data_IF_560207025854
#
_entry.id   IF_560207025854
#
_cell.length_a   1.000
_cell.length_b   1.000
_cell.length_c   1.000
_cell.angle_alpha   90.00
_cell.angle_beta   90.00
_cell.angle_gamma   90.00
#
_symmetry.space_group_name_H-M   'P 1'
#
loop_
_entity.id
_entity.type
_entity.pdbx_description
1 polymer ?
#
# COMPACT_ATOMS: atom_id res chain seq x y z
N UNK A 1 -12.84 -11.16 7.97
CA UNK A 1 -12.11 -11.16 6.55
C UNK A 1 -11.12 -12.04 6.20
N UNK A 2 -12.00 -12.46 5.00
CA UNK A 2 -11.25 -14.26 4.54
C UNK A 2 -9.55 -13.92 4.63
N UNK A 3 -9.28 -15.39 4.25
CA UNK A 3 -7.59 -15.26 4.49
C UNK A 3 -6.91 -14.98 3.06
N UNK A 4 -7.96 -14.72 1.53
CA UNK A 4 -7.28 -14.27 0.77
C UNK A 4 -7.11 -12.63 1.47
N UNK A 5 -7.84 -11.93 1.66
CA UNK A 5 -7.96 -11.02 2.20
C UNK A 5 -6.75 -10.49 3.33
N UNK A 6 -6.64 -11.40 4.37
CA UNK A 6 -5.79 -11.57 4.97
C UNK A 6 -4.04 -11.67 4.28
N UNK A 7 -4.39 -12.45 3.48
CA UNK A 7 -2.78 -12.18 2.87
C UNK A 7 -2.35 -11.26 1.98
N UNK A 8 -3.32 -10.23 1.48
CA UNK A 8 -3.46 -8.76 0.81
C UNK A 8 -2.87 -7.96 1.80
N UNK A 9 -3.10 -7.67 2.76
CA UNK A 9 -3.64 -7.03 3.95
C UNK A 9 -1.98 -6.94 4.32
N UNK A 10 -1.51 -8.51 4.35
CA UNK A 10 0.00 -8.42 5.32
C UNK A 10 1.42 -8.29 4.25
N UNK A 11 0.75 -8.71 2.66
CA UNK A 11 1.63 -7.94 1.88
C UNK A 11 1.76 -6.59 1.76
N UNK A 12 0.52 -5.60 2.14
CA UNK A 12 0.51 -4.34 1.92
C UNK A 12 0.95 -3.91 3.02
N UNK A 13 0.80 -4.27 4.49
CA UNK A 13 1.69 -3.89 5.63
C UNK A 13 3.25 -4.05 5.24
N UNK A 14 3.45 -5.48 5.37
CA UNK A 14 4.96 -5.46 5.11
C UNK A 14 5.62 -4.77 3.87
N UNK A 15 5.30 -4.44 2.69
CA UNK A 15 5.30 -3.39 1.88
C UNK A 15 5.80 -2.00 2.28
N UNK A 16 4.78 -1.61 3.16
CA UNK A 16 4.61 -0.01 3.66
C UNK A 16 5.87 -0.15 5.03
N UNK A 17 5.86 -1.41 5.49
CA UNK A 17 7.17 -0.99 6.63
C UNK A 17 8.44 -1.07 5.92
N UNK A 18 8.66 -1.81 4.66
CA UNK A 18 10.25 -1.74 4.03
C UNK A 18 10.43 -0.45 3.01
N UNK A 19 9.21 0.21 2.56
CA UNK A 19 9.54 1.52 1.62
C UNK A 19 9.67 2.43 2.56
N UNK A 20 10.45 3.69 1.97
CA UNK A 20 10.32 4.95 2.90
C UNK A 20 9.58 5.96 2.66
N UNK A 21 8.42 5.83 1.48
CA UNK A 21 7.49 6.72 1.34
C UNK A 21 6.02 5.84 1.50
N UNK A 22 5.04 6.22 1.00
CA UNK A 22 4.12 5.76 0.29
C UNK A 22 4.11 5.80 -1.35
N UNK A 23 4.59 6.66 -1.82
CA UNK A 23 4.81 6.70 -3.19
C UNK A 23 5.96 5.30 -3.64
N UNK A 24 6.46 5.24 -2.77
CA UNK A 24 7.68 3.94 -3.12
C UNK A 24 6.78 2.70 -2.69
N UNK A 25 6.06 2.45 -1.19
CA UNK A 25 5.59 1.52 -1.35
C UNK A 25 4.33 1.52 -2.41
N UNK A 26 4.00 2.00 -2.72
CA UNK A 26 2.67 2.19 -4.28
C UNK A 26 3.49 1.79 -5.87
N UNK A 27 4.55 2.00 -5.64
CA UNK A 27 5.78 1.35 -7.12
C UNK A 27 6.27 0.20 -6.70
N UNK A 28 6.43 -0.38 -5.49
CA UNK A 28 6.30 -1.75 -5.34
C UNK A 28 5.06 -2.38 -6.01
N UNK A 29 3.85 -2.69 -4.73
CA UNK A 29 2.95 -2.70 -4.99
C UNK A 29 2.16 -3.12 -6.15
N UNK A 30 2.06 -2.39 -6.91
CA UNK A 30 1.79 -1.82 -8.17
C UNK A 30 2.46 -1.91 -9.48
N UNK A 31 3.53 -2.15 -9.76
CA UNK A 31 4.91 -2.06 -10.40
C UNK A 31 4.13 -2.12 -11.60
N UNK A 32 3.09 -3.03 -11.81
CA UNK A 32 2.69 -3.45 -13.22
C UNK A 32 1.94 -2.54 -13.58
N UNK A 33 0.41 -2.76 -12.82
CA UNK A 33 -0.79 -1.64 -13.09
C UNK A 33 -0.81 -0.40 -12.63
N UNK A 34 0.26 0.35 -12.69
CA UNK A 34 0.75 1.38 -12.76
C UNK A 34 1.42 2.13 -13.74
N UNK A 35 1.75 1.03 -14.88
CA UNK A 35 2.11 1.48 -16.12
C UNK A 35 1.26 1.90 -16.90
N UNK A 36 0.11 1.56 -16.90
CA UNK A 36 -1.15 1.90 -17.93
C UNK A 36 -2.34 3.17 -16.82
N UNK A 37 -1.71 3.54 -16.20
CA UNK A 37 -2.21 4.80 -15.10
C UNK A 37 -2.02 5.77 -15.67
N UNK A 38 -3.09 7.36 -16.67
CA UNK A 38 -3.10 8.26 -16.83
C UNK A 38 -1.94 9.20 -15.50
N UNK A 39 -2.38 9.01 -14.52
CA UNK A 39 -2.08 9.75 -13.22
C UNK A 39 -1.13 8.23 -12.74
N UNK A 40 0.10 8.65 -12.02
CA UNK A 40 0.86 8.14 -11.33
C UNK A 40 0.59 8.66 -9.72
N UNK A 41 -0.59 8.75 -9.17
CA UNK A 41 -0.66 9.19 -7.78
C UNK A 41 -0.66 7.79 -7.10
N UNK A 42 0.59 7.50 -6.76
CA UNK A 42 0.64 6.17 -6.04
C UNK A 42 0.55 5.88 -4.79
N UNK A 43 0.80 7.05 -4.11
CA UNK A 43 0.78 7.21 -2.47
C UNK A 43 -0.64 7.58 -2.09
N UNK A 44 -1.64 8.13 -3.29
CA UNK A 44 -2.95 7.94 -2.77
C UNK A 44 -3.50 6.60 -2.94
N UNK A 45 -3.42 6.41 -3.98
CA UNK A 45 -3.47 4.69 -3.73
C UNK A 45 -3.39 3.64 -2.23
N UNK A 46 -2.38 3.24 -2.24
CA UNK A 46 -1.96 3.19 -0.65
C UNK A 46 -2.86 4.15 0.37
N UNK A 47 -3.22 5.23 0.31
CA UNK A 47 -3.42 5.99 1.64
C UNK A 47 -5.01 4.87 1.34
N UNK A 48 -5.64 4.85 0.07
CA UNK A 48 -7.02 4.43 0.09
C UNK A 48 -6.88 2.94 0.31
N UNK A 49 -5.69 2.18 -0.18
CA UNK A 49 -6.02 1.15 0.68
C UNK A 49 -5.72 0.65 2.17
N UNK A 50 -4.63 1.53 2.89
CA UNK A 50 -4.70 1.40 3.93
C UNK A 50 -6.21 1.87 4.48
N UNK A 51 -6.79 2.71 4.37
CA UNK A 51 -8.25 3.37 4.93
C UNK A 51 -8.97 2.34 4.94
N UNK A 52 -9.10 1.15 4.47
CA UNK A 52 -10.17 0.61 3.99
C UNK A 52 -10.26 -0.84 5.33
N UNK A 53 -8.49 -0.72 5.90
CA UNK A 53 -8.47 -1.31 7.14
C UNK A 53 -8.00 -0.71 8.41
N UNK A 54 -8.71 1.17 8.22
CA UNK A 54 -8.50 1.71 9.56
C UNK A 54 -7.12 1.73 9.96
N UNK A 55 -6.25 1.92 8.96
CA UNK A 55 -4.67 1.85 8.57
C UNK A 55 -4.33 3.18 8.08
N UNK A 56 -3.50 3.94 9.12
CA UNK A 56 -2.58 4.76 8.32
C UNK A 56 -1.35 4.23 7.97
N UNK A 57 -0.68 4.99 6.86
CA UNK A 57 1.12 5.14 6.70
C UNK A 57 1.84 5.00 8.24
N UNK A 58 1.23 6.09 9.07
CA UNK A 58 2.26 6.52 10.18
C UNK A 58 1.96 5.04 11.21
N UNK A 59 0.63 5.07 11.20
CA UNK A 59 0.21 3.67 12.26
C UNK A 59 1.41 2.79 12.03
N UNK A 60 1.78 2.11 10.71
CA UNK A 60 2.67 0.65 10.04
C UNK A 60 3.77 1.52 10.08
N UNK A 61 4.55 2.59 10.05
CA UNK A 61 5.55 3.67 10.73
C UNK A 61 6.59 3.07 11.44
N UNK A 62 5.62 3.47 12.83
CA UNK A 62 5.77 3.87 14.11
C UNK A 62 6.19 2.80 14.76
N UNK A 63 7.48 2.77 15.45
CA UNK A 63 7.78 1.04 16.35
C UNK A 63 7.10 0.55 16.95
#
# INVERSE_FOLDING_TARGET
MDYYEQVKLAALIETCRQSGSMADAGRTLFNVSRLGKRSQNDSHRIRQLLAKYDLSFDDIKSP
#
